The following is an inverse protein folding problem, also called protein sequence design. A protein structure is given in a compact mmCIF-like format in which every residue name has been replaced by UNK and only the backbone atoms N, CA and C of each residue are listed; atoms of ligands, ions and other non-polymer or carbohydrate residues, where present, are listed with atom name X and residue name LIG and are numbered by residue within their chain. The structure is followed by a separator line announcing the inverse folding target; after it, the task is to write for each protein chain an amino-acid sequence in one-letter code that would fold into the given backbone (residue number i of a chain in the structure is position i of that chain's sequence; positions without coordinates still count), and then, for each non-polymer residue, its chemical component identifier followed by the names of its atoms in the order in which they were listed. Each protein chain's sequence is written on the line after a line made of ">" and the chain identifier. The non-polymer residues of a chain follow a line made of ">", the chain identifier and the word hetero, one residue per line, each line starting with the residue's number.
data_IF_464017145302
#
_entry.id   IF_464017145302
#
_cell.length_a   1.000
_cell.length_b   1.000
_cell.length_c   1.000
_cell.angle_alpha   90.00
_cell.angle_beta   90.00
_cell.angle_gamma   90.00
#
_symmetry.space_group_name_H-M   'P 1'
#
loop_
_entity.id
_entity.type
_entity.pdbx_description
1 polymer ?
#
# COMPACT_ATOMS: atom_id res chain seq x y z
N UNK A 1 22.17 -3.76 27.31
CA UNK A 1 22.29 -2.30 27.38
C UNK A 1 21.10 -1.59 26.68
N UNK A 2 20.35 -2.23 26.11
CA UNK A 2 19.26 -1.61 25.34
C UNK A 2 19.63 -2.28 23.83
N UNK A 3 20.65 -2.46 23.47
CA UNK A 3 21.02 -2.92 22.14
C UNK A 3 20.45 -3.95 21.94
N UNK A 4 20.53 -4.56 20.87
CA UNK A 4 19.99 -6.07 20.01
C UNK A 4 21.01 -6.20 18.57
N UNK A 5 21.64 -6.56 18.42
CA UNK A 5 22.84 -7.08 17.54
C UNK A 5 22.61 -8.42 17.23
N UNK A 6 22.37 -8.84 15.87
CA UNK A 6 21.93 -9.73 15.35
C UNK A 6 23.19 -9.87 14.10
N UNK A 7 23.90 -10.72 13.97
CA UNK A 7 24.01 -12.23 12.47
C UNK A 7 23.36 -13.00 11.35
N UNK A 8 23.46 -12.03 10.84
CA UNK A 8 22.31 -12.89 10.02
C UNK A 8 20.90 -11.98 9.18
N UNK A 9 20.05 -12.79 9.51
CA UNK A 9 18.44 -12.00 9.14
C UNK A 9 17.77 -12.17 10.11
N UNK A 10 17.01 -10.99 10.04
CA UNK A 10 15.92 -10.93 11.47
C UNK A 10 14.88 -10.84 10.62
N UNK A 11 13.93 -11.78 10.84
CA UNK A 11 12.37 -12.15 10.66
C UNK A 11 11.77 -12.33 11.54
N UNK A 12 10.14 -11.55 11.01
CA UNK A 12 9.05 -11.97 11.37
C UNK A 12 7.85 -12.27 10.31
N UNK A 13 6.77 -13.00 10.92
CA UNK A 13 5.50 -13.52 10.67
C UNK A 13 5.61 -12.94 8.80
N UNK A 14 5.89 -11.56 8.77
CA UNK A 14 6.00 -10.76 7.28
C UNK A 14 6.72 -11.22 6.53
N UNK A 15 8.10 -11.74 6.61
CA UNK A 15 9.66 -11.91 6.39
C UNK A 15 10.58 -11.07 6.91
N UNK A 16 11.57 -10.69 6.17
CA UNK A 16 12.88 -10.65 6.71
C UNK A 16 12.72 -8.90 6.82
N UNK A 17 12.97 -8.51 8.29
CA UNK A 17 12.75 -7.06 8.56
C UNK A 17 13.77 -6.00 7.83
N UNK A 18 14.59 -6.52 7.12
CA UNK A 18 15.01 -6.05 6.32
C UNK A 18 15.23 -5.78 4.48
N UNK A 19 13.72 -6.20 4.27
CA UNK A 19 13.45 -6.39 3.13
C UNK A 19 11.54 -6.24 3.61
N UNK A 20 11.34 -5.34 2.34
CA UNK A 20 9.89 -5.27 2.34
C UNK A 20 9.32 -6.48 1.47
N UNK A 21 8.64 -7.51 2.29
CA UNK A 21 7.74 -8.76 1.74
C UNK A 21 6.95 -8.13 0.75
N UNK A 22 7.15 -8.92 -0.42
CA UNK A 22 6.34 -8.82 -1.90
C UNK A 22 4.94 -9.58 -2.29
N UNK A 23 3.82 -9.36 -2.35
CA UNK A 23 2.86 -10.48 -2.66
C UNK A 23 2.26 -9.84 -4.30
N UNK A 24 2.15 -10.52 -4.58
CA UNK A 24 1.74 -10.38 -6.41
C UNK A 24 0.29 -10.99 -6.35
N UNK A 25 -0.44 -10.31 -7.06
CA UNK A 25 -2.12 -10.11 -7.05
C UNK A 25 -1.72 -10.10 -8.87
N UNK A 26 -3.26 -10.80 -9.24
CA UNK A 26 -3.19 -11.05 -10.85
C UNK A 26 -4.73 -11.03 -10.96
N UNK A 27 -5.39 -10.75 -9.74
CA UNK A 27 -6.84 -10.06 -9.70
C UNK A 27 -7.18 -8.51 -8.91
N UNK A 28 -8.04 -8.44 -9.21
CA UNK A 28 -8.51 -7.21 -8.08
C UNK A 28 -8.59 -7.74 -7.04
N UNK A 29 -7.47 -6.63 -5.78
CA UNK A 29 -7.59 -6.98 -4.80
C UNK A 29 -8.03 -5.84 -3.46
N UNK A 30 -8.65 -6.35 -2.40
CA UNK A 30 -9.10 -5.12 -1.33
C UNK A 30 -7.87 -5.50 -0.58
N UNK A 31 -7.44 -4.66 0.33
CA UNK A 31 -6.22 -4.57 0.72
C UNK A 31 -6.75 -4.53 2.63
N UNK A 32 -6.14 -5.53 2.71
CA UNK A 32 -6.69 -6.15 4.69
C UNK A 32 -5.37 -6.18 5.47
N UNK A 33 -5.56 -6.24 6.80
CA UNK A 33 -4.56 -5.97 8.06
C UNK A 33 -3.71 -6.77 7.99
N UNK A 34 -3.37 -8.37 6.56
CA UNK A 34 -2.34 -8.63 6.67
C UNK A 34 -1.48 -8.46 5.74
N UNK A 35 -2.18 -7.21 4.79
CA UNK A 35 -0.96 -6.49 4.04
C UNK A 35 -0.11 -5.41 4.09
N UNK A 36 -0.35 -5.18 5.47
CA UNK A 36 0.49 -4.04 6.32
C UNK A 36 1.91 -4.09 6.44
N UNK A 37 2.93 -3.26 5.78
CA UNK A 37 4.35 -3.56 6.04
C UNK A 37 4.39 -3.78 4.92
N UNK A 38 3.77 -4.29 3.26
CA UNK A 38 3.77 -5.47 2.29
C UNK A 38 4.15 -4.48 1.34
N UNK A 39 4.54 -4.99 0.10
CA UNK A 39 4.17 -3.95 -1.16
C UNK A 39 3.56 -5.18 -1.80
N UNK A 40 2.53 -4.82 -2.16
CA UNK A 40 1.77 -5.45 -3.29
C UNK A 40 1.76 -4.79 -4.85
N UNK A 41 2.38 -6.34 -5.56
CA UNK A 41 2.72 -6.33 -7.04
C UNK A 41 1.58 -6.58 -7.96
N UNK A 42 1.40 -5.67 -8.35
CA UNK A 42 -0.60 -6.24 -9.18
C UNK A 42 -0.30 -5.45 -10.83
N UNK A 43 -1.07 -5.96 -11.44
CA UNK A 43 -1.85 -5.67 -12.73
C UNK A 43 -3.40 -5.34 -12.94
N UNK A 44 -3.65 -4.87 -11.66
CA UNK A 44 -5.14 -4.84 -11.15
C UNK A 44 -5.79 -4.08 -10.60
N UNK A 45 -6.97 -3.69 -10.42
CA UNK A 45 -7.62 -2.67 -9.72
C UNK A 45 -6.95 -3.44 -7.67
N UNK A 46 -7.05 -2.23 -7.20
CA UNK A 46 -6.83 -2.09 -5.87
C UNK A 46 -8.07 -1.69 -5.38
N UNK A 47 -8.79 -2.20 -4.09
CA UNK A 47 -9.63 -1.52 -3.31
C UNK A 47 -8.90 -1.22 -1.77
N UNK A 48 -8.85 0.19 -1.33
CA UNK A 48 -8.93 1.04 -0.04
C UNK A 48 -9.75 1.41 0.31
N UNK A 49 -9.89 -0.24 1.82
CA UNK A 49 -11.31 -0.11 2.34
C UNK A 49 -11.06 0.64 3.71
N UNK A 50 -12.01 0.53 4.55
CA UNK A 50 -12.03 0.69 5.84
C UNK A 50 -11.91 0.19 6.86
N UNK A 51 -12.07 0.01 8.50
CA UNK A 51 -11.82 -0.51 9.26
C UNK A 51 -11.25 -1.81 8.97
N UNK A 52 -10.41 -1.93 7.94
CA UNK A 52 -9.63 -3.19 8.09
C UNK A 52 -8.02 -3.08 8.63
N UNK A 53 -7.41 -1.32 9.30
CA UNK A 53 -6.03 -1.23 8.92
C UNK A 53 -6.25 -0.45 10.40
N UNK A 54 -5.07 -0.33 10.66
CA UNK A 54 -4.99 0.90 11.93
C UNK A 54 -3.78 1.66 11.67
N UNK A 55 -3.94 2.54 12.78
CA UNK A 55 -2.96 4.26 12.78
C UNK A 55 -1.70 3.42 12.64
N UNK A 56 -0.83 4.03 11.58
CA UNK A 56 0.60 3.65 11.53
C UNK A 56 0.67 2.85 10.45
N UNK A 57 -0.30 1.78 9.94
CA UNK A 57 -0.47 0.65 9.06
C UNK A 57 -0.03 1.27 7.26
N UNK A 58 0.99 1.07 6.72
CA UNK A 58 1.17 1.56 5.20
C UNK A 58 1.69 0.10 4.47
N UNK A 59 1.10 0.41 2.88
CA UNK A 59 1.06 -0.82 2.09
C UNK A 59 1.74 0.18 0.98
N UNK A 60 2.30 -0.67 0.25
CA UNK A 60 3.11 0.18 -1.19
C UNK A 60 2.64 -0.90 -2.45
N UNK A 61 2.03 -0.08 -3.10
CA UNK A 61 1.21 -0.89 -4.37
C UNK A 61 2.14 -0.84 -5.75
N UNK A 62 3.00 -1.68 -6.19
CA UNK A 62 3.34 -1.97 -7.41
C UNK A 62 2.74 -2.07 -8.78
N UNK A 63 2.86 -1.07 -9.67
CA UNK A 63 1.85 -1.38 -10.75
C UNK A 63 2.94 -2.15 -11.55
N UNK A 64 3.26 -3.26 -11.88
CA UNK A 64 3.55 -4.08 -12.49
C UNK A 64 3.85 -4.41 -14.21
N UNK A 65 2.68 -3.44 -14.44
CA UNK A 65 1.87 -3.61 -15.78
C UNK A 65 2.28 -2.85 -16.55
N UNK A 66 1.99 -2.64 -18.17
CA UNK A 66 2.50 -0.97 -18.85
C UNK A 66 0.78 -0.85 -19.08
N UNK A 67 0.39 -1.11 -18.24
CA UNK A 67 -0.98 0.31 -18.40
C UNK A 67 -1.73 0.85 -16.77
N UNK A 68 -2.11 1.61 -16.54
CA UNK A 68 -2.19 2.25 -15.54
C UNK A 68 -3.70 1.24 -14.77
N UNK A 69 -3.55 1.43 -13.65
CA UNK A 69 -4.49 0.28 -12.24
C UNK A 69 -5.23 1.45 -12.17
N UNK A 70 -6.44 1.04 -11.34
CA UNK A 70 -7.34 1.69 -10.75
C UNK A 70 -7.64 1.37 -9.65
N UNK A 71 -7.33 2.39 -8.58
CA UNK A 71 -7.36 2.52 -7.03
C UNK A 71 -8.49 2.96 -6.59
N UNK A 72 -9.10 2.56 -6.08
CA UNK A 72 -10.48 2.58 -5.32
C UNK A 72 -10.32 2.98 -4.05
N UNK A 73 -11.11 3.59 -3.04
CA UNK A 73 -11.48 3.69 -1.89
C UNK A 73 -12.92 2.72 -1.58
N UNK A 74 -13.11 2.50 -0.58
CA UNK A 74 -14.24 2.04 -0.03
C UNK A 74 -14.36 2.00 1.47
N UNK A 75 -15.78 2.90 1.72
CA UNK A 75 -16.01 3.46 2.93
C UNK A 75 -14.47 3.79 3.71
N UNK A 76 -14.08 4.44 3.28
CA UNK A 76 -12.55 5.14 3.89
C UNK A 76 -12.82 6.53 2.66
N UNK A 77 -11.82 7.48 3.62
CA UNK A 77 -11.09 8.80 3.31
C UNK A 77 -9.82 8.52 2.57
N UNK A 78 -9.53 8.37 1.00
CA UNK A 78 -7.87 8.16 0.15
C UNK A 78 -8.02 9.71 -0.08
N UNK A 79 -6.76 10.53 0.60
CA UNK A 79 -6.46 11.27 0.05
C UNK A 79 -4.98 11.09 -1.01
N UNK A 80 -5.17 11.90 -1.76
CA UNK A 80 -4.40 11.94 -2.97
C UNK A 80 -2.99 13.02 -2.20
N UNK A 81 -2.03 12.67 -1.97
CA UNK A 81 -1.43 13.73 -1.67
C UNK A 81 -1.04 14.81 -3.00
N UNK A 82 -0.92 14.62 -3.85
CA UNK A 82 -0.75 15.57 -5.32
C UNK A 82 -1.54 17.25 -5.38
N UNK A 83 -2.92 17.12 -4.84
CA UNK A 83 -3.70 17.50 -5.01
C UNK A 83 -4.96 18.03 -3.35
N UNK A 84 -4.34 16.84 -2.60
CA UNK A 84 -5.12 16.85 -1.71
C UNK A 84 -6.57 16.02 -1.58
N UNK A 85 -7.02 15.96 -2.61
CA UNK A 85 -8.41 15.74 -2.46
C UNK A 85 -8.85 14.17 -1.87
N UNK A 86 -10.00 14.19 -1.54
CA UNK A 86 -10.43 12.64 -1.20
C UNK A 86 -10.84 12.25 -2.29
N UNK A 87 -10.31 11.29 -2.78
CA UNK A 87 -10.94 10.45 -4.29
C UNK A 87 -10.71 9.31 -4.57
N UNK A 88 -10.88 8.28 -5.76
CA UNK A 88 -10.55 7.47 -6.07
C UNK A 88 -9.16 7.64 -7.03
N UNK A 89 -8.53 7.04 -7.20
CA UNK A 89 -7.33 7.63 -8.30
C UNK A 89 -6.65 6.71 -8.79
N UNK A 90 -5.49 6.26 -10.08
CA UNK A 90 -5.13 5.61 -11.04
C UNK A 90 -3.70 5.63 -10.69
N UNK A 91 -3.28 4.27 -10.99
CA UNK A 91 -1.63 4.64 -10.47
C UNK A 91 -1.27 4.21 -11.88
N UNK A 92 0.05 4.38 -12.61
CA UNK A 92 0.30 4.67 -13.95
C UNK A 92 1.43 3.34 -14.45
N UNK A 93 1.56 3.69 -15.38
CA UNK A 93 2.08 2.16 -15.88
C UNK A 93 3.90 1.79 -15.13
N UNK A 94 4.09 0.92 -14.28
CA UNK A 94 5.24 1.21 -13.90
C UNK A 94 5.26 1.97 -12.79
N UNK A 95 4.08 2.83 -12.36
CA UNK A 95 4.35 3.18 -11.15
C UNK A 95 4.41 2.52 -9.87
N UNK A 96 4.94 3.43 -8.48
CA UNK A 96 4.87 2.49 -7.52
C UNK A 96 4.71 3.78 -6.01
N UNK A 97 3.32 3.73 -5.57
CA UNK A 97 2.83 4.62 -4.56
C UNK A 97 2.39 4.01 -3.27
N UNK A 98 2.47 4.73 -2.01
CA UNK A 98 2.58 4.35 -0.71
C UNK A 98 1.45 4.92 0.19
N UNK A 99 0.66 3.57 0.21
CA UNK A 99 -0.72 4.31 1.05
C UNK A 99 -0.41 4.20 2.79
N UNK A 100 -0.60 5.61 3.13
CA UNK A 100 -0.17 5.37 4.80
C UNK A 100 -1.75 5.18 5.63
N UNK A 101 -1.74 4.83 6.49
CA UNK A 101 -3.15 4.38 7.03
C UNK A 101 -3.37 5.56 8.40
N UNK A 102 -3.20 6.75 8.55
CA UNK A 102 -3.55 7.59 9.54
C UNK A 102 -4.80 6.57 10.54
N UNK A 103 -5.74 6.61 10.06
CA UNK A 103 -6.70 5.57 11.13
C UNK A 103 -7.43 4.45 10.17
N UNK A 104 -8.55 3.58 11.24
CA UNK A 104 -9.32 2.89 9.99
C UNK A 104 -9.97 3.29 9.06
N UNK A 105 -10.17 5.03 9.07
CA UNK A 105 -11.27 5.76 8.32
C UNK A 105 -10.57 6.99 7.12
N UNK A 106 -9.39 7.00 7.63
CA UNK A 106 -8.43 7.97 6.75
C UNK A 106 -6.92 7.27 6.65
N UNK A 107 -6.86 7.57 4.98
CA UNK A 107 -5.71 7.31 4.49
C UNK A 107 -5.51 7.84 3.50
N UNK A 108 -3.53 7.77 3.50
CA UNK A 108 -3.16 9.13 2.25
C UNK A 108 -2.03 8.54 1.56
N UNK A 109 -2.41 8.65 -0.03
CA UNK A 109 -1.75 7.71 -1.49
C UNK A 109 -0.98 9.01 -1.47
N UNK A 110 0.98 8.56 -1.49
CA UNK A 110 1.52 9.57 -2.47
C UNK A 110 2.71 8.77 -3.61
N UNK A 111 2.66 9.29 -4.29
CA UNK A 111 3.46 8.78 -5.78
C UNK A 111 3.76 9.61 -6.79
N UNK A 112 4.47 9.18 -7.67
CA UNK A 112 4.67 10.64 -8.36
C UNK A 112 3.66 10.20 -9.65
N UNK A 113 3.04 8.97 -10.05
CA UNK A 113 2.33 8.56 -10.87
C UNK A 113 0.85 8.16 -11.13
N UNK A 114 0.78 8.94 -10.00
CA UNK A 114 -0.72 9.18 -9.70
C UNK A 114 -1.85 9.74 -10.78
N UNK A 115 -2.59 9.58 -10.81
CA UNK A 115 -3.63 10.43 -11.58
C UNK A 115 -5.16 10.87 -10.77
N UNK A 116 -5.42 11.80 -11.26
CA UNK A 116 -7.02 12.16 -10.72
C UNK A 116 -8.12 11.18 -11.04
#
# INVERSE_FOLDING_TARGET
>A
DGNVEVTGTVSDSKGNLRSIPKTTKSANHSIVAADAGTLIATNSQITVQGSQMSVGDAVTILNNSGSSIVINRNSISLYNTGNGNNEDTSLGARGIATIYFQDAANAYISGSSLGS
#
